data_IF_081737520410
#
_entry.id   IF_081737520410
#
_cell.length_a   1.000
_cell.length_b   1.000
_cell.length_c   1.000
_cell.angle_alpha   90.00
_cell.angle_beta   90.00
_cell.angle_gamma   90.00
#
_symmetry.space_group_name_H-M   'P 1'
#
loop_
_entity.id
_entity.type
_entity.pdbx_description
1 polymer ?
#
# COMPACT_ATOMS: atom_id res chain seq x y z
N UNK A 1 26.28 -23.80 5.51
CA UNK A 1 25.08 -22.25 5.75
C UNK A 1 25.25 -21.14 5.90
N UNK A 2 24.82 -20.74 4.98
CA UNK A 2 24.84 -18.95 4.70
C UNK A 2 24.61 -18.36 6.20
N UNK A 3 25.27 -17.68 6.79
CA UNK A 3 25.16 -16.73 7.90
C UNK A 3 24.17 -15.57 7.20
N UNK A 4 23.02 -15.19 7.90
CA UNK A 4 22.07 -14.00 7.21
C UNK A 4 22.96 -12.60 7.82
N UNK A 5 22.74 -11.84 6.81
CA UNK A 5 23.59 -10.44 7.43
C UNK A 5 23.00 -10.02 8.51
N UNK A 6 23.50 -8.95 8.84
CA UNK A 6 23.51 -8.00 9.73
C UNK A 6 22.77 -6.88 9.55
N UNK A 7 21.71 -6.52 8.58
CA UNK A 7 21.51 -5.61 8.15
C UNK A 7 20.56 -4.92 9.27
N UNK A 8 20.52 -3.34 9.18
CA UNK A 8 19.87 -2.80 10.61
C UNK A 8 17.96 -2.27 9.33
N UNK A 9 17.27 -2.98 10.06
CA UNK A 9 16.09 -2.34 9.32
C UNK A 9 15.61 -0.93 9.15
N UNK A 10 16.32 -0.02 10.00
CA UNK A 10 15.96 1.34 9.96
C UNK A 10 17.10 2.24 9.33
N UNK A 11 16.57 3.26 8.02
CA UNK A 11 17.50 3.67 7.40
C UNK A 11 17.66 5.24 8.49
N UNK A 12 17.17 5.50 9.03
CA UNK A 12 16.95 6.72 9.63
C UNK A 12 15.81 6.81 10.47
N UNK A 13 16.17 7.91 11.93
CA UNK A 13 14.83 7.84 13.03
C UNK A 13 14.92 9.55 12.93
N UNK A 14 13.43 10.32 12.84
CA UNK A 14 13.20 10.93 13.17
C UNK A 14 11.92 11.18 13.92
N UNK A 15 12.82 11.54 15.85
CA UNK A 15 12.17 11.33 16.88
C UNK A 15 11.56 9.70 16.57
N UNK A 16 10.12 9.62 16.69
CA UNK A 16 9.44 8.18 17.27
C UNK A 16 9.37 7.57 15.99
N UNK A 17 9.57 8.35 14.61
CA UNK A 17 9.26 7.71 13.02
C UNK A 17 10.40 7.25 12.74
N UNK A 18 10.69 6.11 12.54
CA UNK A 18 11.81 5.18 12.01
C UNK A 18 11.35 4.89 10.39
N UNK A 19 12.23 4.94 9.50
CA UNK A 19 11.81 4.92 8.38
C UNK A 19 12.45 3.97 7.94
N UNK A 20 11.64 2.78 7.46
CA UNK A 20 12.53 1.19 7.40
C UNK A 20 12.88 0.80 5.90
N UNK A 21 13.92 0.24 5.54
CA UNK A 21 13.65 -0.15 4.33
C UNK A 21 13.10 -1.00 3.75
N UNK A 22 12.25 -1.48 3.93
CA UNK A 22 10.62 -2.60 3.63
C UNK A 22 9.79 -1.29 3.16
N UNK A 23 9.89 -0.30 3.78
CA UNK A 23 8.89 0.61 3.46
C UNK A 23 9.23 1.91 2.45
N UNK A 24 10.62 1.60 2.02
CA UNK A 24 11.20 2.30 1.10
C UNK A 24 11.47 1.54 -0.21
N UNK A 25 11.53 0.32 -0.35
CA UNK A 25 11.18 -0.73 -1.27
C UNK A 25 9.83 -0.68 -1.28
N UNK A 26 8.55 -0.93 -0.59
CA UNK A 26 7.30 -0.25 -1.23
C UNK A 26 7.02 1.15 -2.48
N UNK A 27 7.56 1.86 -1.84
CA UNK A 27 7.76 3.12 -2.45
C UNK A 27 8.68 3.17 -3.71
N UNK A 28 9.19 2.29 -3.78
CA UNK A 28 10.51 2.24 -5.38
C UNK A 28 9.41 1.27 -6.05
N UNK A 29 8.55 0.00 -5.56
CA UNK A 29 7.61 -0.66 -6.14
C UNK A 29 6.74 0.03 -6.68
N UNK A 30 6.16 0.97 -6.01
CA UNK A 30 4.93 1.67 -6.83
C UNK A 30 5.29 2.35 -8.06
N UNK A 31 7.10 3.28 -7.75
CA UNK A 31 7.48 4.21 -8.88
C UNK A 31 7.69 2.90 -9.80
N UNK A 32 8.26 1.89 -9.76
CA UNK A 32 8.88 0.88 -10.75
C UNK A 32 7.51 0.72 -11.74
N UNK A 33 6.69 0.77 -10.93
CA UNK A 33 5.00 -0.16 -11.69
C UNK A 33 4.71 1.00 -12.60
N UNK A 34 4.55 2.30 -11.93
CA UNK A 34 4.22 3.55 -12.62
C UNK A 34 5.05 3.96 -13.81
N UNK A 35 6.14 4.30 -13.93
CA UNK A 35 7.17 4.29 -15.03
C UNK A 35 7.00 2.93 -15.85
N UNK A 36 7.38 1.55 -15.82
CA UNK A 36 6.79 0.65 -16.44
C UNK A 36 5.65 0.92 -17.03
N UNK A 37 4.50 0.92 -16.56
CA UNK A 37 3.24 1.25 -17.20
C UNK A 37 3.14 2.26 -17.89
N UNK A 38 3.63 3.20 -17.88
CA UNK A 38 3.86 4.64 -18.87
C UNK A 38 4.34 4.38 -19.71
N UNK A 39 5.88 3.51 -20.03
CA UNK A 39 6.51 2.90 -20.85
C UNK A 39 5.52 2.43 -21.62
N UNK A 40 5.01 1.44 -21.20
CA UNK A 40 4.10 0.75 -22.20
C UNK A 40 2.89 1.51 -23.09
N UNK A 41 2.59 1.94 -22.22
CA UNK A 41 1.46 3.15 -23.08
C UNK A 41 2.22 3.61 -23.94
N UNK A 42 3.28 4.21 -23.87
CA UNK A 42 3.87 5.24 -24.69
C UNK A 42 4.59 4.32 -26.10
N UNK A 43 4.59 3.36 -25.55
CA UNK A 43 5.06 1.99 -27.10
C UNK A 43 3.79 1.86 -27.44
N UNK A 44 2.85 1.88 -26.96
CA UNK A 44 1.82 1.79 -28.02
C UNK A 44 0.83 2.82 -28.67
N UNK A 45 1.24 4.36 -28.35
CA UNK A 45 0.90 5.25 -28.77
C UNK A 45 -0.67 5.65 -27.77
N UNK A 46 -0.48 5.10 -26.49
CA UNK A 46 -1.77 5.33 -25.90
C UNK A 46 -1.56 6.73 -24.60
N UNK A 47 -0.78 7.40 -25.12
CA UNK A 47 -0.62 8.39 -23.72
C UNK A 47 -2.11 8.88 -23.32
N UNK A 48 -2.67 9.37 -23.65
CA UNK A 48 -4.00 9.41 -23.76
C UNK A 48 -4.59 9.37 -22.77
N UNK A 49 -4.20 7.16 -22.07
CA UNK A 49 -4.40 6.80 -20.84
C UNK A 49 -3.66 7.11 -19.62
N UNK A 50 -2.51 8.32 -19.55
CA UNK A 50 -1.82 8.54 -18.74
C UNK A 50 -2.65 8.82 -17.07
N UNK A 51 -3.41 10.07 -17.56
CA UNK A 51 -4.31 10.27 -16.47
C UNK A 51 -5.33 8.77 -16.16
N UNK A 52 -5.52 8.27 -16.67
CA UNK A 52 -6.70 7.06 -15.97
C UNK A 52 -5.50 6.00 -15.62
N UNK A 53 -4.11 5.89 -15.98
CA UNK A 53 -3.68 4.75 -15.06
C UNK A 53 -3.24 5.59 -13.77
N UNK A 54 -2.54 6.63 -13.71
CA UNK A 54 -2.00 7.32 -12.45
C UNK A 54 -3.47 7.35 -11.75
N UNK A 55 -4.58 7.76 -11.84
CA UNK A 55 -5.67 7.73 -11.04
C UNK A 55 -5.96 6.06 -10.41
N UNK A 56 -5.71 4.79 -11.45
CA UNK A 56 -6.14 4.00 -11.16
C UNK A 56 -4.88 3.47 -10.23
N UNK A 57 -3.62 3.30 -10.43
CA UNK A 57 -2.73 3.42 -9.49
C UNK A 57 -2.79 3.66 -8.00
N UNK A 58 -3.02 5.09 -8.21
CA UNK A 58 -2.93 6.25 -6.49
C UNK A 58 -4.57 5.87 -6.01
N UNK A 59 -5.52 5.63 -6.61
CA UNK A 59 -6.87 4.83 -5.75
C UNK A 59 -6.57 3.45 -5.46
N UNK A 60 -6.03 2.55 -6.29
CA UNK A 60 -5.69 1.05 -5.99
C UNK A 60 -4.69 1.35 -4.65
N UNK A 61 -3.88 1.64 -4.49
CA UNK A 61 -3.08 2.06 -3.25
C UNK A 61 -3.47 3.06 -2.02
N UNK A 62 -4.58 3.92 -2.52
CA UNK A 62 -5.34 4.26 -1.43
C UNK A 62 -6.34 2.92 -0.74
N UNK A 63 -7.02 2.04 -1.65
CA UNK A 63 -8.01 0.93 -1.06
C UNK A 63 -7.18 -0.26 -0.51
N UNK A 64 -5.90 -0.12 -1.00
CA UNK A 64 -4.51 -1.28 -0.43
C UNK A 64 -4.43 -0.82 1.36
N UNK A 65 -4.27 0.69 1.31
CA UNK A 65 -3.97 1.08 2.81
C UNK A 65 -5.21 0.66 3.32
N UNK A 66 -6.67 1.49 3.20
CA UNK A 66 -7.62 1.35 3.77
C UNK A 66 -8.10 -0.30 4.18
N UNK A 67 -8.26 -1.27 3.14
CA UNK A 67 -8.64 -2.26 3.02
C UNK A 67 -7.54 -3.52 3.84
N UNK A 68 -5.95 -2.44 3.88
CA UNK A 68 -5.40 -3.40 4.79
C UNK A 68 -5.54 -3.35 6.42
N UNK A 69 -5.94 -1.84 6.82
CA UNK A 69 -6.23 -1.24 8.17
C UNK A 69 -7.50 -2.27 8.49
N UNK A 70 -8.26 -1.88 7.59
CA UNK A 70 -9.72 -2.47 7.94
C UNK A 70 -9.81 -4.40 8.38
N UNK A 71 -9.34 -4.64 7.45
CA UNK A 71 -8.70 -6.13 7.56
C UNK A 71 -8.37 -6.69 8.87
N UNK A 72 -7.24 -5.41 9.20
CA UNK A 72 -6.61 -6.16 10.28
C UNK A 72 -7.41 -5.52 11.44
N UNK A 73 -8.52 -4.61 11.86
CA UNK A 73 -9.62 -4.55 12.63
C UNK A 73 -10.47 -5.52 12.83
N UNK A 74 -11.12 -6.24 11.41
CA UNK A 74 -12.06 -6.97 11.46
C UNK A 74 -11.15 -8.60 11.92
N UNK A 75 -10.62 -8.55 10.76
CA UNK A 75 -10.22 -10.41 11.03
C UNK A 75 -9.36 -10.68 12.07
N UNK A 76 -8.63 -9.49 12.71
CA UNK A 76 -7.72 -10.23 13.99
C UNK A 76 -8.00 -9.96 15.44
N UNK A 77 -8.64 -8.54 15.39
CA UNK A 77 -8.94 -7.74 16.73
C UNK A 77 -10.16 -7.29 16.73
N UNK A 78 -11.70 -7.82 16.29
CA UNK A 78 -12.65 -7.13 16.38
C UNK A 78 -13.53 -6.45 17.78
N UNK A 79 -13.03 -7.03 18.66
CA UNK A 79 -13.71 -6.48 19.72
C UNK A 79 -12.92 -5.47 20.54
N UNK A 80 -11.79 -4.97 20.15
CA UNK A 80 -11.08 -4.12 20.52
C UNK A 80 -11.23 -2.98 19.90
N UNK A 81 -11.37 -2.82 18.83
CA UNK A 81 -11.42 -1.55 17.74
C UNK A 81 -12.96 -1.27 17.75
N UNK A 82 -14.01 -1.79 18.51
CA UNK A 82 -15.60 -1.95 18.61
C UNK A 82 -15.02 -1.12 20.28
N UNK A 83 -14.37 -1.32 20.49
CA UNK A 83 -14.45 -0.50 22.24
C UNK A 83 -13.38 1.00 21.57
N UNK A 84 -12.63 0.87 20.51
CA UNK A 84 -11.48 2.16 20.56
C UNK A 84 -11.69 2.37 18.58
N UNK A 85 -12.66 3.11 18.55
CA UNK A 85 -12.79 3.14 17.24
C UNK A 85 -11.91 4.08 17.05
N UNK A 86 -11.31 5.30 17.30
CA UNK A 86 -10.34 6.11 16.91
C UNK A 86 -8.88 5.41 16.54
N UNK A 87 -9.11 4.17 17.08
CA UNK A 87 -7.71 3.79 17.03
C UNK A 87 -7.58 3.17 15.26
N UNK A 88 -8.83 2.58 14.89
CA UNK A 88 -8.86 2.36 13.71
C UNK A 88 -7.95 3.03 12.31
N UNK A 89 -7.81 4.56 13.11
CA UNK A 89 -6.99 5.06 11.74
C UNK A 89 -5.69 5.49 12.47
N UNK A 90 -5.19 5.04 13.60
CA UNK A 90 -3.71 4.91 13.94
C UNK A 90 -2.99 3.89 13.51
N UNK A 91 -2.42 4.07 11.84
CA UNK A 91 -1.85 3.14 11.11
C UNK A 91 -0.01 3.09 11.51
N UNK A 92 0.32 4.31 12.64
CA UNK A 92 1.30 4.67 12.73
C UNK A 92 1.83 3.51 14.22
N UNK A 93 0.67 2.87 14.19
CA UNK A 93 1.00 1.75 15.74
C UNK A 93 0.94 0.53 15.02
N UNK A 94 1.04 0.15 14.13
CA UNK A 94 1.23 -0.94 13.33
C UNK A 94 -0.13 -1.51 12.67
N UNK A 95 -0.08 -2.81 12.44
CA UNK A 95 -1.36 -3.65 12.29
C UNK A 95 -1.96 -3.33 10.79
N UNK A 96 -1.25 -4.28 9.99
CA UNK A 96 -2.11 -4.48 8.57
C UNK A 96 -2.07 -5.74 8.45
N UNK A 97 -3.26 -6.05 7.37
CA UNK A 97 -4.07 -6.91 7.20
C UNK A 97 -3.21 -7.54 5.40
N UNK A 98 -2.60 -8.73 4.86
CA UNK A 98 -2.14 -8.33 3.58
C UNK A 98 -3.38 -8.83 2.68
N UNK A 99 -4.07 -9.67 3.42
CA UNK A 99 -5.80 -10.41 2.79
C UNK A 99 -6.74 -9.04 2.63
N UNK A 100 -6.72 -8.11 3.50
CA UNK A 100 -7.36 -6.84 3.58
C UNK A 100 -7.13 -5.70 2.42
N UNK A 101 -5.66 -5.90 2.34
CA UNK A 101 -5.01 -4.77 1.12
C UNK A 101 -5.56 -5.65 0.01
N UNK A 102 -5.20 -7.09 -0.57
CA UNK A 102 -5.69 -7.42 -1.64
C UNK A 102 -7.20 -7.13 -1.99
N UNK A 103 -8.08 -7.50 -1.03
CA UNK A 103 -9.26 -7.21 -1.03
C UNK A 103 -9.46 -5.71 -1.33
N UNK A 104 -8.78 -4.92 -0.51
CA UNK A 104 -9.25 -3.04 -1.06
C UNK A 104 -8.52 -2.82 -2.07
N UNK A 105 -7.33 -3.19 -2.50
CA UNK A 105 -6.95 -3.05 -3.74
C UNK A 105 -7.44 -3.29 -5.56
N UNK A 106 -8.24 -4.29 -4.83
CA UNK A 106 -9.21 -5.08 -6.25
C UNK A 106 -10.38 -4.38 -6.56
N UNK A 107 -11.03 -4.16 -4.91
CA UNK A 107 -12.59 -3.41 -4.92
C UNK A 107 -12.38 -1.93 -5.68
N UNK A 108 -11.11 -1.21 -5.61
CA UNK A 108 -10.97 -0.22 -5.62
C UNK A 108 -10.95 0.05 -7.30
N UNK A 109 -9.86 -0.84 -7.48
CA UNK A 109 -9.65 -0.37 -9.06
C UNK A 109 -10.54 -1.10 -10.07
N UNK A 110 -11.76 -2.47 -9.58
CA UNK A 110 -12.84 -2.39 -10.52
C UNK A 110 -13.74 -1.52 -10.40
N UNK A 111 -13.60 -0.93 -9.27
CA UNK A 111 -14.94 0.14 -8.79
C UNK A 111 -14.39 1.18 -10.02
N UNK A 112 -13.13 1.44 -9.97
CA UNK A 112 -12.42 2.72 -11.06
C UNK A 112 -12.74 2.40 -12.53
N UNK A 113 -12.41 1.09 -12.66
CA UNK A 113 -12.40 0.53 -14.28
C UNK A 113 -13.62 0.68 -14.69
N UNK A 114 -14.88 0.38 -13.94
CA UNK A 114 -16.30 -0.10 -14.26
C UNK A 114 -17.36 1.71 -14.88
N UNK A 115 -16.61 2.74 -14.06
CA UNK A 115 -16.63 3.82 -14.24
C UNK A 115 -16.55 4.57 -15.85
#
# INVERSE_FOLDING_TARGET
MLIYPQIDPVIFRVGPLAVRWYGLMYIISFFCCFFLCRYQLKEKNLEELYPFLENLLFYSFLGLIIGARLGFCFFYYPDYFLKNPLEIIAIWKGGMSFHGGLIGSILVGYIYIKK
#
